data_IF_673453997072
#
_entry.id   IF_673453997072
#
_cell.length_a   1.000
_cell.length_b   1.000
_cell.length_c   1.000
_cell.angle_alpha   90.00
_cell.angle_beta   90.00
_cell.angle_gamma   90.00
#
_symmetry.space_group_name_H-M   'P 1'
#
loop_
_entity.id
_entity.type
_entity.pdbx_description
1 polymer ?
#
# COMPACT_ATOMS: atom_id res chain seq x y z
N UNK A 1 25.08 -9.73 17.90
CA UNK A 1 24.43 -9.54 16.46
C UNK A 1 22.93 -9.84 15.59
N UNK A 2 22.30 -9.06 15.68
CA UNK A 2 20.50 -8.77 15.12
C UNK A 2 20.77 -8.49 14.00
N UNK A 3 20.68 -8.81 12.70
CA UNK A 3 20.72 -8.48 11.71
C UNK A 3 19.30 -8.04 10.79
N UNK A 4 18.85 -7.01 10.38
CA UNK A 4 17.75 -6.08 10.03
C UNK A 4 17.83 -6.61 8.34
N UNK A 5 16.42 -8.07 8.78
CA UNK A 5 15.92 -8.34 7.78
C UNK A 5 14.45 -7.67 7.02
N UNK A 6 14.54 -8.02 5.79
CA UNK A 6 12.53 -7.51 5.09
C UNK A 6 11.63 -8.87 4.99
N UNK A 7 11.01 -8.99 5.95
CA UNK A 7 10.32 -10.18 5.68
C UNK A 7 8.93 -9.93 5.09
N UNK A 8 7.67 -9.37 4.73
CA UNK A 8 7.32 -9.07 3.82
C UNK A 8 7.07 -7.61 3.14
N UNK A 9 6.84 -7.32 1.90
CA UNK A 9 6.28 -6.81 1.10
C UNK A 9 5.00 -6.18 0.26
N UNK A 10 4.56 -5.48 0.02
CA UNK A 10 3.14 -4.61 -0.64
C UNK A 10 3.28 -3.85 -0.94
N UNK A 11 2.32 -3.55 -2.24
CA UNK A 11 1.87 -1.97 -2.46
C UNK A 11 0.52 -1.93 -3.11
N UNK A 12 0.09 -1.33 -3.12
CA UNK A 12 -1.14 -0.84 -3.77
C UNK A 12 -0.33 -0.36 -5.15
N UNK A 13 -1.44 -1.00 -6.22
CA UNK A 13 -1.30 -0.50 -7.91
C UNK A 13 -1.19 0.95 -7.98
N UNK A 14 -0.28 1.61 -9.30
CA UNK A 14 -0.73 3.06 -8.95
C UNK A 14 -1.83 2.88 -10.10
N UNK A 15 -2.25 4.40 -9.81
CA UNK A 15 -3.89 4.81 -10.43
C UNK A 15 -3.54 6.22 -10.99
N UNK A 16 -3.96 6.78 -12.05
CA UNK A 16 -4.17 8.22 -12.49
C UNK A 16 -4.76 8.92 -11.29
N UNK A 17 -3.91 10.17 -10.95
CA UNK A 17 -4.81 11.21 -10.53
C UNK A 17 -6.05 11.70 -10.99
N UNK A 18 -7.19 12.13 -10.52
CA UNK A 18 -8.21 12.61 -10.80
C UNK A 18 -8.80 11.66 -11.48
N UNK A 19 -8.82 10.73 -12.81
CA UNK A 19 -9.21 9.78 -13.61
C UNK A 19 -9.15 8.49 -13.40
N UNK A 20 -8.70 7.86 -12.36
CA UNK A 20 -7.80 6.45 -12.44
C UNK A 20 -8.95 5.92 -11.75
N UNK A 21 -8.59 4.75 -10.94
CA UNK A 21 -9.44 3.83 -10.26
C UNK A 21 -9.41 4.36 -9.07
N UNK A 22 -8.75 4.91 -8.58
CA UNK A 22 -8.87 5.41 -6.92
C UNK A 22 -9.08 6.78 -6.88
N UNK A 23 -9.72 7.45 -7.71
CA UNK A 23 -10.15 8.58 -7.75
C UNK A 23 -11.13 8.91 -6.50
N UNK A 24 -11.73 7.83 -6.37
CA UNK A 24 -12.70 8.33 -4.72
C UNK A 24 -12.05 7.51 -3.88
N UNK A 25 -11.15 6.92 -3.51
CA UNK A 25 -10.70 6.24 -2.47
C UNK A 25 -9.29 7.48 -1.66
N UNK A 26 -9.87 7.39 -0.24
CA UNK A 26 -8.99 7.92 0.47
C UNK A 26 -7.55 7.41 0.87
N UNK A 27 -6.54 8.34 0.94
CA UNK A 27 -4.90 7.93 1.61
C UNK A 27 -4.68 6.79 2.33
N UNK A 28 -5.78 7.20 3.49
CA UNK A 28 -5.65 5.85 4.83
C UNK A 28 -6.60 4.77 4.02
N UNK A 29 -7.33 4.99 3.53
CA UNK A 29 -8.13 3.19 2.89
C UNK A 29 -6.64 2.45 1.87
N UNK A 30 -5.92 3.43 1.06
CA UNK A 30 -5.11 2.65 0.49
C UNK A 30 -4.19 2.23 1.30
N UNK A 31 -3.59 3.15 2.72
CA UNK A 31 -2.43 2.65 3.64
C UNK A 31 -2.99 1.45 4.04
N UNK A 32 -4.53 1.48 4.89
CA UNK A 32 -4.80 0.23 5.27
C UNK A 32 -4.39 -1.52 4.44
N UNK A 33 -5.00 -1.12 3.04
CA UNK A 33 -4.89 -2.25 2.18
C UNK A 33 -3.00 -2.52 2.39
N UNK A 34 -2.42 -1.65 2.12
CA UNK A 34 -0.97 -2.52 2.29
C UNK A 34 -0.54 -2.75 3.25
N UNK A 35 -0.84 -2.15 4.17
CA UNK A 35 -0.80 -3.08 5.53
C UNK A 35 -1.68 -4.35 5.43
N UNK A 36 -2.75 -4.49 5.32
CA UNK A 36 -3.06 -5.33 5.79
C UNK A 36 -2.27 -6.87 4.80
N UNK A 37 -2.14 -6.15 3.96
CA UNK A 37 -1.53 -7.07 2.96
C UNK A 37 0.33 -7.35 3.31
N UNK A 38 0.76 -6.75 4.32
CA UNK A 38 2.39 -7.11 4.51
C UNK A 38 2.01 -7.85 5.70
N UNK A 39 1.39 -8.03 6.41
CA UNK A 39 1.20 -8.38 7.93
C UNK A 39 0.82 -10.19 7.52
#
# INVERSE_FOLDING_TARGET
>A
MRDAVIVSTARTPIGKAYRGSFNATTPQALAAHAITHAV
#
